data_IF_853058968832
#
_entry.id   IF_853058968832
#
_cell.length_a   1.000
_cell.length_b   1.000
_cell.length_c   1.000
_cell.angle_alpha   90.00
_cell.angle_beta   90.00
_cell.angle_gamma   90.00
#
_symmetry.space_group_name_H-M   'P 1'
#
loop_
_entity.id
_entity.type
_entity.pdbx_description
1 polymer ?
#
# COMPACT_ATOMS: atom_id res chain seq x y z
N UNK A 1 -0.14 -7.34 -15.31
CA UNK A 1 -0.67 -5.51 -15.12
C UNK A 1 -2.45 -5.80 -14.79
N UNK A 2 -3.14 -5.73 -14.12
CA UNK A 2 -4.09 -6.59 -13.62
C UNK A 2 -4.65 -5.25 -12.50
N UNK A 3 -3.68 -4.43 -11.98
CA UNK A 3 -4.23 -3.43 -11.59
C UNK A 3 -5.37 -2.34 -11.44
N UNK A 4 -5.67 -2.17 -12.49
CA UNK A 4 -6.95 -1.43 -13.47
C UNK A 4 -7.90 -1.91 -13.30
N UNK A 5 -8.24 -3.28 -12.86
CA UNK A 5 -9.07 -4.30 -11.85
C UNK A 5 -10.18 -3.88 -10.79
N UNK A 6 -11.14 -3.99 -10.57
CA UNK A 6 -11.63 -4.04 -9.61
C UNK A 6 -10.82 -4.90 -8.60
N UNK A 7 -10.06 -6.12 -8.80
CA UNK A 7 -9.96 -6.95 -7.99
C UNK A 7 -8.27 -6.57 -7.85
N UNK A 8 -7.50 -6.33 -8.87
CA UNK A 8 -6.58 -5.42 -8.46
C UNK A 8 -6.24 -4.51 -7.82
N UNK A 9 -7.26 -3.47 -7.36
CA UNK A 9 -7.54 -2.61 -6.72
C UNK A 9 -7.94 -2.99 -5.42
N UNK A 10 -8.64 -4.36 -5.03
CA UNK A 10 -8.34 -4.77 -3.70
C UNK A 10 -7.87 -5.67 -3.03
N UNK A 11 -6.64 -5.96 -4.23
CA UNK A 11 -5.53 -6.58 -3.98
C UNK A 11 -4.48 -5.62 -3.08
N UNK A 12 -3.90 -4.41 -4.20
CA UNK A 12 -3.66 -3.10 -3.80
C UNK A 12 -3.95 -2.45 -2.22
N UNK A 13 -5.38 -3.09 -1.77
CA UNK A 13 -6.05 -2.24 -0.59
C UNK A 13 -5.36 -3.13 0.56
N UNK A 14 -5.35 -4.77 0.08
CA UNK A 14 -4.69 -5.53 1.14
C UNK A 14 -3.06 -5.60 1.53
N UNK A 15 -2.63 -4.98 0.53
CA UNK A 15 -1.22 -5.05 0.72
C UNK A 15 -0.77 -3.65 1.19
N UNK A 16 -1.59 -2.49 0.98
CA UNK A 16 -1.20 -1.22 1.70
C UNK A 16 -1.87 -1.55 3.68
N UNK A 17 -2.93 -2.11 3.42
CA UNK A 17 -3.27 -2.73 4.99
C UNK A 17 -2.24 -3.45 6.13
N UNK A 18 -1.29 -4.50 4.59
CA UNK A 18 -0.57 -5.27 5.44
C UNK A 18 0.48 -3.85 5.73
N UNK A 19 1.15 -3.36 5.07
CA UNK A 19 2.59 -2.16 5.73
C UNK A 19 1.44 -1.47 6.80
N UNK A 20 0.70 -0.59 6.54
CA UNK A 20 -0.30 0.08 7.65
C UNK A 20 -0.25 -0.65 8.94
N UNK A 21 -0.33 -1.79 9.06
CA UNK A 21 -0.41 -2.76 9.69
C UNK A 21 0.78 -2.79 10.90
N UNK A 22 1.92 -2.70 9.93
CA UNK A 22 3.57 -3.09 10.29
C UNK A 22 3.84 -1.61 11.14
N UNK A 23 3.42 -0.45 10.06
CA UNK A 23 3.80 1.12 10.34
C UNK A 23 3.14 1.63 11.50
N UNK A 24 2.33 1.18 11.96
CA UNK A 24 0.90 1.08 13.09
C UNK A 24 1.46 0.76 14.02
N UNK A 25 2.58 0.11 14.00
CA UNK A 25 2.77 -1.57 15.19
C UNK A 25 1.78 -2.34 15.65
N UNK A 26 0.67 -2.37 15.42
CA UNK A 26 -0.92 -3.07 15.13
C UNK A 26 -0.63 -4.40 14.80
N UNK A 27 -0.19 -5.18 15.90
CA UNK A 27 -0.01 -6.97 15.58
C UNK A 27 -1.66 -7.17 15.36
N UNK A 28 -2.69 -6.67 15.64
CA UNK A 28 -3.99 -7.02 15.97
C UNK A 28 -4.68 -7.18 14.60
N UNK A 29 -4.13 -5.74 13.46
CA UNK A 29 -4.65 -5.68 12.41
C UNK A 29 -3.69 -6.52 11.39
N UNK A 30 -2.38 -6.65 11.90
CA UNK A 30 -1.68 -7.40 10.85
C UNK A 30 -2.07 -9.09 11.07
N UNK A 31 -2.66 -9.32 12.33
CA UNK A 31 -3.23 -10.87 12.21
C UNK A 31 -4.44 -10.78 11.87
N UNK A 32 -5.36 -9.80 11.49
CA UNK A 32 -6.75 -9.62 10.63
C UNK A 32 -6.42 -9.77 8.85
N UNK A 33 -5.02 -9.55 8.49
CA UNK A 33 -4.62 -9.58 6.79
C UNK A 33 -4.16 -11.04 6.57
N UNK A 34 -3.42 -11.10 7.75
CA UNK A 34 -2.51 -12.50 7.41
C UNK A 34 -3.56 -14.14 7.08
N UNK A 35 -3.62 -14.55 6.42
CA UNK A 35 -3.83 -15.22 5.84
C UNK A 35 -4.27 -16.77 7.14
N UNK A 36 -5.64 -17.00 7.13
CA UNK A 36 -6.40 -17.67 8.01
C UNK A 36 -7.20 -19.28 7.29
N UNK A 37 -7.83 -20.18 7.81
CA UNK A 37 -8.13 -21.54 7.56
C UNK A 37 -7.44 -22.38 7.21
N UNK A 38 -7.69 -23.51 6.33
CA UNK A 38 -6.88 -24.36 6.17
C UNK A 38 -5.41 -24.24 5.30
N UNK A 39 -4.98 -23.41 4.98
CA UNK A 39 -4.07 -23.16 5.04
C UNK A 39 -2.91 -22.04 5.60
N UNK A 40 -3.12 -21.64 6.71
CA UNK A 40 -2.54 -20.92 7.95
C UNK A 40 -1.46 -21.26 8.01
N UNK A 41 -1.17 -22.89 7.82
CA UNK A 41 0.24 -23.49 8.13
C UNK A 41 1.37 -23.64 6.99
N UNK A 42 0.21 -22.99 6.19
CA UNK A 42 1.59 -22.97 4.70
C UNK A 42 1.84 -21.76 4.63
N UNK A 43 0.96 -20.77 5.53
CA UNK A 43 1.76 -18.89 5.35
C UNK A 43 3.30 -19.29 5.67
N UNK A 44 3.79 -17.93 4.99
CA UNK A 44 5.37 -18.25 5.18
C UNK A 44 6.19 -16.49 5.14
N UNK A 45 6.92 -16.52 5.62
CA UNK A 45 7.67 -14.94 5.50
C UNK A 45 9.37 -15.00 5.31
N UNK A 46 9.75 -14.51 4.60
CA UNK A 46 11.52 -13.74 4.63
C UNK A 46 11.52 -12.87 4.65
N UNK A 47 12.37 -12.29 5.80
CA UNK A 47 12.25 -10.66 6.31
C UNK A 47 13.84 -10.79 5.50
N UNK A 48 14.04 -9.25 5.65
CA UNK A 48 15.62 -8.85 4.51
C UNK A 48 16.72 -9.67 5.36
N UNK A 49 17.46 -10.51 4.90
CA UNK A 49 18.69 -11.65 5.74
C UNK A 49 18.01 -12.77 6.28
N UNK A 50 16.90 -12.68 6.49
CA UNK A 50 16.67 -13.65 7.61
C UNK A 50 16.18 -15.08 6.42
N UNK A 51 16.47 -16.26 7.40
CA UNK A 51 15.59 -17.53 6.46
C UNK A 51 14.20 -17.83 6.41
N UNK A 52 13.97 -18.79 5.97
CA UNK A 52 12.25 -18.76 5.74
C UNK A 52 11.96 -19.23 7.33
N UNK A 53 10.68 -18.40 7.17
CA UNK A 53 9.86 -18.56 8.45
C UNK A 53 8.38 -19.66 7.70
N UNK A 54 7.97 -20.35 8.61
CA UNK A 54 6.72 -21.02 8.19
C UNK A 54 5.64 -21.63 9.70
N UNK A 55 4.33 -21.03 8.98
CA UNK A 55 3.22 -21.40 9.59
C UNK A 55 2.95 -20.00 9.99
N UNK A 56 1.51 -20.04 10.46
CA UNK A 56 0.95 -18.15 11.04
C UNK A 56 1.93 -17.95 11.94
N UNK A 57 1.73 -19.00 13.05
CA UNK A 57 2.25 -18.56 14.31
C UNK A 57 3.75 -18.30 14.31
N UNK A 58 4.56 -18.86 13.46
CA UNK A 58 6.04 -18.43 13.33
C UNK A 58 6.35 -16.91 12.88
N UNK A 59 5.20 -17.13 11.69
CA UNK A 59 5.38 -15.24 10.96
C UNK A 59 4.94 -14.39 12.06
N UNK A 60 3.91 -14.49 12.51
CA UNK A 60 3.50 -13.59 13.55
C UNK A 60 4.28 -13.26 14.66
N UNK A 61 4.58 -14.14 15.27
CA UNK A 61 5.80 -14.07 16.29
C UNK A 61 7.23 -12.80 15.70
N UNK A 62 7.44 -13.36 14.64
CA UNK A 62 8.24 -12.41 13.86
C UNK A 62 8.28 -11.13 13.46
N UNK A 63 7.12 -11.06 13.03
CA UNK A 63 6.49 -9.10 13.39
C UNK A 63 6.33 -8.40 14.53
N UNK A 64 6.14 -9.48 15.37
CA UNK A 64 5.96 -9.35 17.14
C UNK A 64 7.49 -8.48 17.68
N UNK A 65 8.42 -9.45 17.18
CA UNK A 65 9.61 -8.86 17.63
C UNK A 65 10.51 -7.94 16.89
N UNK A 66 9.67 -7.44 15.55
CA UNK A 66 10.19 -6.75 14.70
C UNK A 66 9.26 -5.29 15.40
N UNK A 67 8.67 -5.10 15.57
CA UNK A 67 7.74 -4.04 16.20
C UNK A 67 7.84 -3.69 17.48
N UNK A 68 8.35 -4.92 18.02
CA UNK A 68 8.81 -4.56 19.69
C UNK A 68 10.54 -3.75 19.65
N UNK A 69 11.48 -4.11 18.49
CA UNK A 69 12.39 -3.57 18.42
C UNK A 69 12.66 -2.36 17.84
N UNK A 70 11.41 -1.81 17.30
CA UNK A 70 11.18 -0.43 16.12
C UNK A 70 10.57 0.49 16.58
N UNK A 71 11.04 1.25 17.23
CA UNK A 71 10.28 2.50 17.70
C UNK A 71 9.48 3.46 16.66
N UNK A 72 10.35 3.71 15.20
CA UNK A 72 9.62 4.32 13.82
C UNK A 72 10.12 3.17 13.23
N UNK A 73 9.02 3.10 12.00
CA UNK A 73 9.07 2.67 10.60
C UNK A 73 8.40 2.99 9.76
N UNK A 74 8.75 3.54 8.53
CA UNK A 74 7.70 3.60 7.62
C UNK A 74 8.11 3.27 5.73
N UNK A 75 7.34 2.66 4.79
CA UNK A 75 7.57 2.16 4.07
C UNK A 75 6.69 3.09 2.75
N UNK A 76 7.89 3.84 1.96
CA UNK A 76 7.79 4.52 0.70
C UNK A 76 7.72 3.02 -0.49
N UNK A 77 6.16 2.82 -0.62
CA UNK A 77 6.27 1.70 -1.22
C UNK A 77 6.43 2.22 -3.38
N UNK A 78 7.40 1.83 -3.86
CA UNK A 78 7.20 2.25 -5.32
C UNK A 78 7.43 1.09 -6.32
N UNK A 79 7.20 1.07 -7.43
CA UNK A 79 7.53 0.15 -8.34
C UNK A 79 6.08 -1.30 -8.21
N UNK A 80 5.10 -0.82 -7.74
CA UNK A 80 3.54 -1.45 -7.09
C UNK A 80 3.54 -2.03 -8.16
N UNK A 81 3.62 -3.43 -8.33
CA UNK A 81 2.96 -4.29 -9.90
C UNK A 81 2.17 -5.12 -9.17
N UNK A 82 0.81 -5.37 -10.49
CA UNK A 82 0.01 -6.28 -9.19
C UNK A 82 -0.89 -7.18 -11.05
N UNK A 83 -0.76 -8.67 -10.29
CA UNK A 83 -0.98 -9.68 -11.20
C UNK A 83 -2.70 -10.50 -10.14
N UNK A 84 -3.35 -10.39 -10.57
CA UNK A 84 -4.63 -11.80 -10.63
C UNK A 84 -4.47 -12.93 -11.13
N UNK A 85 -4.55 -14.12 -10.66
CA UNK A 85 -5.12 -15.11 -11.54
C UNK A 85 -6.19 -16.01 -10.60
N UNK A 86 -7.11 -15.81 -10.78
CA UNK A 86 -8.25 -16.48 -9.97
C UNK A 86 -8.82 -16.16 -8.44
N UNK A 87 -8.30 -16.63 -7.61
CA UNK A 87 -8.45 -16.45 -6.27
C UNK A 87 -6.69 -16.40 -5.48
N UNK A 88 -6.03 -16.05 -6.52
CA UNK A 88 -4.54 -16.22 -6.17
C UNK A 88 -3.97 -14.69 -6.96
N UNK A 89 -3.21 -13.76 -5.90
CA UNK A 89 -2.67 -13.05 -6.31
C UNK A 89 -1.00 -12.42 -6.19
N UNK A 90 -0.39 -11.45 -7.05
CA UNK A 90 0.76 -11.49 -6.65
C UNK A 90 1.34 -10.21 -6.61
N UNK A 91 1.59 -9.66 -5.46
CA UNK A 91 2.49 -8.44 -5.72
C UNK A 91 3.90 -7.84 -5.60
N UNK A 92 4.48 -7.16 -6.26
CA UNK A 92 6.08 -6.62 -6.61
C UNK A 92 5.81 -4.95 -6.05
N UNK A 93 6.83 -5.07 -5.26
CA UNK A 93 7.19 -3.52 -4.99
C UNK A 93 8.26 -3.54 -4.26
N UNK A 94 9.32 -2.15 -4.44
CA UNK A 94 10.50 -1.70 -3.55
C UNK A 94 9.46 -0.76 -2.49
N UNK A 95 10.10 -1.39 -2.28
CA UNK A 95 10.31 -0.88 -0.10
C UNK A 95 11.51 0.09 0.03
N UNK A 96 11.24 1.22 -0.12
CA UNK A 96 12.06 2.37 0.73
C UNK A 96 11.22 3.00 2.03
N UNK A 97 12.40 2.01 3.09
CA UNK A 97 11.96 1.80 4.31
C UNK A 97 12.64 3.17 4.75
N UNK A 98 12.26 3.70 5.98
CA UNK A 98 12.57 4.87 6.82
C UNK A 98 12.37 4.02 8.65
N UNK A 99 13.47 3.82 9.02
CA UNK A 99 13.78 3.08 10.67
C UNK A 99 14.21 4.43 11.27
N UNK A 100 13.55 4.29 12.49
CA UNK A 100 13.94 5.66 13.46
C UNK A 100 14.90 4.94 14.81
N UNK A 101 15.58 5.43 15.30
CA UNK A 101 16.39 4.96 16.55
C UNK A 101 15.65 5.66 17.34
N UNK A 102 15.58 5.78 18.60
CA UNK A 102 15.35 6.02 19.90
C UNK A 102 15.36 7.50 19.92
N UNK A 103 14.58 8.08 20.94
CA UNK A 103 14.24 9.56 20.73
C UNK A 103 15.25 10.25 21.60
N UNK A 104 16.23 11.08 21.16
CA UNK A 104 16.94 11.63 21.84
C UNK A 104 16.19 12.51 23.78
N UNK A 105 17.27 12.43 24.31
CA UNK A 105 17.20 13.05 25.65
C UNK A 105 15.97 14.23 26.05
N UNK A 106 16.23 15.09 24.24
CA UNK A 106 15.60 16.32 24.39
C UNK A 106 14.33 16.32 23.96
N UNK A 107 13.78 14.87 23.52
CA UNK A 107 12.33 14.65 23.03
C UNK A 107 12.55 14.88 21.24
N UNK A 108 13.98 14.87 20.64
CA UNK A 108 13.96 15.23 19.26
C UNK A 108 13.69 13.20 18.69
N UNK A 109 13.12 13.06 17.35
CA UNK A 109 13.34 11.99 16.93
C UNK A 109 15.22 11.57 16.78
N UNK A 110 14.66 10.42 16.53
CA UNK A 110 16.00 9.93 17.00
C UNK A 110 16.97 9.85 15.25
N UNK A 111 18.25 9.44 15.05
CA UNK A 111 18.77 9.71 13.97
C UNK A 111 17.41 8.23 12.78
N UNK A 112 17.46 8.86 11.71
CA UNK A 112 16.50 8.24 10.54
C UNK A 112 18.00 6.93 9.86
N UNK A 113 17.61 6.18 9.70
CA UNK A 113 18.07 5.29 8.56
C UNK A 113 17.07 4.46 7.70
N UNK A 114 17.83 4.40 6.31
CA UNK A 114 16.95 4.28 5.00
C UNK A 114 17.47 3.01 4.75
N UNK A 115 16.27 2.40 4.45
CA UNK A 115 16.62 1.09 3.95
C UNK A 115 15.94 0.23 2.51
N UNK A 116 16.53 -0.23 1.13
CA UNK A 116 16.06 -0.60 0.11
C UNK A 116 16.00 -2.00 0.37
N UNK A 117 14.13 -2.14 -0.17
CA UNK A 117 14.16 -3.78 -0.16
C UNK A 117 13.22 -3.81 -1.34
N UNK A 118 13.60 -5.04 -1.68
CA UNK A 118 12.35 -5.43 -3.13
C UNK A 118 11.75 -6.70 -2.26
N UNK A 119 10.41 -6.62 -2.38
CA UNK A 119 9.52 -7.34 -2.49
C UNK A 119 8.76 -8.54 -2.81
N UNK A 120 8.21 -9.14 -2.83
CA UNK A 120 6.90 -9.97 -3.60
C UNK A 120 6.05 -10.55 -1.93
N UNK A 121 5.27 -10.23 -2.80
CA UNK A 121 3.61 -10.53 -1.88
C UNK A 121 2.93 -11.39 -2.28
N UNK A 122 2.22 -12.65 -1.60
CA UNK A 122 1.44 -13.37 -2.19
C UNK A 122 0.36 -13.52 -1.56
N UNK A 123 -0.89 -13.52 -2.02
CA UNK A 123 -2.13 -12.96 -1.69
C UNK A 123 -3.17 -14.24 -1.56
N UNK A 124 -3.86 -14.53 -1.19
CA UNK A 124 -4.83 -15.66 -1.48
C UNK A 124 -6.49 -14.85 -0.89
N UNK A 125 -7.37 -15.13 -1.65
CA UNK A 125 -9.13 -14.62 -1.99
C UNK A 125 -9.51 -15.35 -0.75
N UNK A 126 -10.40 -14.93 0.04
CA UNK A 126 -10.99 -15.35 1.17
C UNK A 126 -12.42 -14.87 1.38
N UNK A 127 -13.10 -15.38 2.27
CA UNK A 127 -14.90 -15.01 2.62
C UNK A 127 -14.61 -13.29 2.58
N UNK A 128 -13.22 -12.93 3.73
CA UNK A 128 -13.14 -11.88 4.45
C UNK A 128 -12.22 -10.76 3.20
N UNK A 129 -11.65 -11.47 2.47
CA UNK A 129 -11.20 -10.59 1.39
C UNK A 129 -9.47 -10.89 0.81
N UNK A 130 -8.76 -10.26 0.83
CA UNK A 130 -7.60 -10.77 0.23
C UNK A 130 -6.73 -10.48 1.56
N UNK A 131 -6.18 -12.12 1.64
CA UNK A 131 -5.32 -12.24 2.70
C UNK A 131 -3.60 -12.76 2.22
N UNK A 132 -2.78 -12.40 2.94
CA UNK A 132 -1.27 -12.51 3.01
C UNK A 132 -0.89 -13.80 2.77
N UNK A 133 -0.76 -14.30 2.01
CA UNK A 133 -0.11 -15.94 1.86
C UNK A 133 1.09 -16.16 2.72
N UNK A 134 2.22 -15.24 1.38
CA UNK A 134 3.56 -15.05 1.68
C UNK A 134 4.25 -13.96 1.45
N UNK A 135 5.10 -13.70 2.44
CA UNK A 135 5.69 -12.08 1.94
C UNK A 135 7.33 -12.42 1.94
N UNK A 136 8.16 -12.15 1.26
CA UNK A 136 9.25 -12.11 0.83
C UNK A 136 10.23 -10.87 0.54
N UNK A 137 10.38 -10.23 1.27
CA UNK A 137 11.26 -8.72 1.20
C UNK A 137 13.18 -9.41 1.09
N UNK A 138 13.78 -9.04 0.43
CA UNK A 138 15.08 -9.19 0.14
C UNK A 138 15.80 -7.20 0.14
N UNK A 139 17.09 -7.39 0.49
CA UNK A 139 17.79 -5.97 -0.08
C UNK A 139 18.20 -5.82 -1.21
N UNK A 140 17.74 -4.90 -1.87
CA UNK A 140 18.85 -4.62 -3.04
C UNK A 140 20.93 -4.36 -2.42
N UNK A 141 21.67 -4.90 -3.36
CA UNK A 141 22.52 -4.40 -2.96
C UNK A 141 23.02 -3.89 -4.08
N UNK A 142 23.54 -2.54 -3.44
CA UNK A 142 24.08 -1.97 -4.66
C UNK A 142 25.91 -2.90 -4.37
N UNK A 143 25.98 -2.43 -5.79
CA UNK A 143 27.92 -2.67 -5.66
C UNK A 143 28.60 -1.41 -5.50
N UNK A 144 29.15 -1.36 -4.44
CA UNK A 144 30.29 -0.22 -3.95
C UNK A 144 31.31 -0.36 -5.29
N UNK A 145 30.92 0.94 -6.07
CA UNK A 145 31.90 0.98 -6.90
C UNK A 145 33.20 1.55 -6.40
N UNK A 146 33.99 0.11 -5.91
CA UNK A 146 35.70 0.09 -5.47
C UNK A 146 36.08 1.50 -5.98
N UNK A 147 35.70 2.73 -6.32
CA UNK A 147 36.42 3.95 -6.34
C UNK A 147 37.00 4.45 -5.40
N UNK A 148 38.14 3.94 -4.66
CA UNK A 148 39.27 3.85 -4.08
C UNK A 148 40.17 4.39 -4.86
N UNK A 149 40.27 5.28 -5.74
CA UNK A 149 41.17 6.07 -6.35
C UNK A 149 41.41 7.13 -5.50
N UNK A 150 42.46 7.20 -4.67
CA UNK A 150 42.80 8.23 -3.87
C UNK A 150 42.97 9.49 -5.20
N UNK A 151 42.68 10.02 -5.92
CA UNK A 151 42.84 11.04 -6.83
C UNK A 151 43.16 12.56 -5.89
N UNK A 152 44.35 12.54 -5.86
CA UNK A 152 45.16 14.05 -5.53
C UNK A 152 45.13 15.00 -6.58
N UNK A 153 43.60 15.49 -6.47
CA UNK A 153 42.98 16.24 -7.88
C UNK A 153 43.83 17.70 -6.99
N UNK A 154 44.95 17.84 -7.80
CA UNK A 154 45.34 19.14 -7.94
C UNK A 154 44.33 20.32 -8.03
N UNK A 155 44.75 21.57 -7.28
CA UNK A 155 44.47 22.40 -7.06
C UNK A 155 44.13 23.14 -8.67
N UNK A 156 45.27 23.02 -9.80
CA UNK A 156 45.05 23.06 -11.02
C UNK A 156 44.00 22.25 -12.06
N UNK A 157 44.23 21.23 -11.67
CA UNK A 157 43.02 20.14 -12.35
C UNK A 157 41.43 20.51 -11.90
N UNK A 158 41.51 21.47 -11.05
CA UNK A 158 39.96 21.96 -10.49
C UNK A 158 39.53 23.09 -11.11
N UNK A 159 40.78 23.64 -11.10
CA UNK A 159 40.74 25.22 -11.95
C UNK A 159 40.41 24.74 -13.50
N UNK A 160 41.17 23.98 -14.12
CA UNK A 160 41.19 23.69 -15.58
C UNK A 160 39.40 23.32 -15.75
N UNK A 161 38.57 22.51 -14.76
CA UNK A 161 37.26 21.83 -15.08
C UNK A 161 36.21 22.84 -15.02
N UNK A 162 36.66 23.71 -14.25
CA UNK A 162 35.93 25.02 -13.84
C UNK A 162 35.91 26.31 -15.47
N UNK A 163 37.10 26.54 -15.52
CA UNK A 163 37.38 26.94 -16.83
C UNK A 163 36.51 26.49 -18.18
N UNK A 164 36.29 24.87 -18.00
CA UNK A 164 35.56 24.53 -19.25
C UNK A 164 34.66 24.08 -19.13
N UNK A 165 33.72 24.01 -18.06
CA UNK A 165 32.38 23.77 -18.07
C UNK A 165 31.64 25.65 -17.59
N UNK A 166 32.55 26.92 -17.17
CA UNK A 166 32.54 28.29 -18.05
C UNK A 166 32.24 28.23 -19.12
N UNK A 167 33.35 28.03 -20.13
CA UNK A 167 33.30 28.05 -21.29
C UNK A 167 32.10 27.52 -22.14
N UNK A 168 31.68 26.16 -21.77
CA UNK A 168 30.58 25.72 -21.70
C UNK A 168 29.03 26.15 -21.58
N UNK A 169 29.28 27.31 -20.40
CA UNK A 169 27.88 28.06 -20.33
C UNK A 169 27.78 29.44 -21.06
N UNK A 170 29.42 29.91 -21.28
CA UNK A 170 29.26 30.80 -22.13
C UNK A 170 28.81 30.80 -23.01
N UNK A 171 28.65 30.21 -24.26
CA UNK A 171 28.30 29.66 -25.57
C UNK A 171 26.71 29.30 -25.59
N UNK A 172 26.80 28.53 -24.25
CA UNK A 172 25.13 28.47 -24.35
C UNK A 172 24.43 29.64 -24.42
N UNK A 173 24.78 30.85 -23.47
CA UNK A 173 24.12 31.80 -23.76
C UNK A 173 23.97 33.18 -24.27
N UNK A 174 25.14 33.06 -25.22
CA UNK A 174 25.36 33.34 -26.62
C UNK A 174 24.32 32.65 -27.71
N UNK A 175 23.81 31.97 -27.62
CA UNK A 175 22.89 31.15 -28.32
C UNK A 175 21.47 31.74 -28.62
N UNK A 176 20.86 32.18 -27.49
CA UNK A 176 19.92 32.93 -27.30
C UNK A 176 19.41 34.50 -27.59
N UNK A 177 20.31 34.96 -28.29
CA UNK A 177 20.12 36.25 -28.62
C UNK A 177 19.11 36.72 -30.21
N UNK A 178 19.22 35.91 -31.01
CA UNK A 178 19.04 35.87 -32.32
C UNK A 178 17.24 35.89 -32.83
N UNK A 179 16.27 35.51 -31.53
CA UNK A 179 15.19 36.02 -31.99
C UNK A 179 14.30 37.48 -31.83
N UNK A 180 13.92 37.74 -32.40
CA UNK A 180 13.05 39.30 -32.24
C UNK A 180 11.42 38.83 -32.16
N UNK A 181 10.65 40.21 -31.63
CA UNK A 181 9.03 39.41 -31.14
C UNK A 181 8.95 39.78 -32.78
N UNK A 182 8.27 38.77 -33.40
CA UNK A 182 7.36 38.77 -34.15
C UNK A 182 5.29 38.98 -33.25
N UNK A 183 4.46 39.78 -33.89
CA UNK A 183 3.47 40.48 -33.56
C UNK A 183 2.33 39.37 -33.67
N UNK A 184 1.27 39.29 -33.01
CA UNK A 184 0.29 38.75 -33.25
C UNK A 184 -0.71 39.11 -33.74
N UNK A 185 -1.11 39.06 -35.17
CA UNK A 185 -2.58 38.96 -36.08
C UNK A 185 -3.98 39.17 -34.57
N UNK A 186 -4.57 40.50 -35.00
CA UNK A 186 -5.80 40.54 -34.36
C UNK A 186 -7.27 39.44 -34.67
N UNK A 187 -8.16 39.96 -34.08
CA UNK A 187 -9.39 38.77 -34.10
C UNK A 187 -10.04 39.65 -34.82
N UNK A 188 -10.70 39.14 -36.07
CA UNK A 188 -11.98 39.59 -36.58
C UNK A 188 -13.48 39.64 -36.26
N UNK A 189 -13.87 40.69 -36.07
CA UNK A 189 -15.36 40.53 -35.57
C UNK A 189 -16.14 40.10 -36.73
N UNK A 190 -17.21 40.09 -36.42
CA UNK A 190 -18.80 39.89 -36.79
C UNK A 190 -19.79 40.78 -36.67
N UNK A 191 -20.75 41.58 -37.07
CA UNK A 191 -21.47 42.40 -37.22
C UNK A 191 -22.58 42.43 -36.69
N UNK A 192 -23.43 43.13 -35.39
CA UNK A 192 -24.68 43.34 -34.81
C UNK A 192 -26.01 43.75 -35.57
N UNK A 193 -26.63 44.45 -34.99
CA UNK A 193 -27.64 43.86 -34.24
C UNK A 193 -29.48 43.61 -34.56
N UNK A 194 -30.35 43.43 -34.00
CA UNK A 194 -31.80 43.16 -33.71
C UNK A 194 -31.88 42.40 -32.60
N UNK A 195 -33.06 42.47 -32.20
CA UNK A 195 -33.88 42.91 -31.36
C UNK A 195 -34.65 42.73 -30.35
N UNK A 196 -35.04 43.47 -29.27
CA UNK A 196 -36.67 43.81 -28.60
C UNK A 196 -37.01 42.22 -27.72
N UNK A 197 -37.52 42.85 -26.63
CA UNK A 197 -38.87 42.01 -25.56
C UNK A 197 -37.69 42.06 -24.05
N UNK A 198 -38.02 42.84 -22.89
CA UNK A 198 -39.18 42.92 -22.15
C UNK A 198 -40.03 41.50 -21.98
N UNK A 199 -40.66 40.78 -20.52
CA UNK A 199 -40.66 41.32 -19.59
C UNK A 199 -40.90 39.99 -18.87
N UNK A 200 -41.30 40.05 -17.88
CA UNK A 200 -42.43 39.16 -16.63
C UNK A 200 -41.64 38.47 -15.28
N UNK A 201 -41.51 39.31 -14.27
CA UNK A 201 -41.25 38.48 -13.03
C UNK A 201 -42.24 37.42 -12.56
N UNK A 202 -42.02 36.41 -11.76
CA UNK A 202 -43.15 36.28 -10.82
C UNK A 202 -42.92 34.71 -10.65
N UNK A 203 -43.02 33.99 -9.35
CA UNK A 203 -43.46 32.98 -8.75
C UNK A 203 -42.62 32.27 -8.11
N UNK A 204 -42.53 32.18 -6.58
CA UNK A 204 -42.38 31.26 -5.37
C UNK A 204 -43.75 30.71 -5.14
N UNK A 205 -43.93 29.49 -4.92
CA UNK A 205 -45.03 28.77 -3.83
C UNK A 205 -44.01 27.21 -3.41
N UNK A 206 -44.30 27.33 -2.09
CA UNK A 206 -44.13 26.69 -1.19
C UNK A 206 -45.04 25.46 -0.84
N UNK A 207 -45.03 24.32 -0.63
CA UNK A 207 -46.84 23.56 -0.26
C UNK A 207 -46.25 22.23 -0.21
N UNK A 208 -46.41 21.64 1.41
CA UNK A 208 -46.04 20.24 1.74
C UNK A 208 -47.15 19.42 1.54
N UNK A 209 -47.13 17.54 1.79
CA UNK A 209 -48.16 16.97 2.35
C UNK A 209 -46.67 15.78 2.30
N UNK A 210 -47.10 15.27 3.41
CA UNK A 210 -48.44 14.96 4.35
C UNK A 210 -47.93 13.61 4.52
N UNK A 211 -47.42 13.62 6.10
CA UNK A 211 -48.11 11.80 7.01
C UNK A 211 -49.24 11.66 6.94
N UNK A 212 -49.73 10.16 7.13
CA UNK A 212 -50.33 9.15 7.13
C UNK A 212 -50.25 8.21 7.42
N UNK A 213 -50.28 7.10 8.54
CA UNK A 213 -50.08 5.99 9.33
C UNK A 213 -51.03 5.01 8.36
N UNK A 214 -50.26 3.78 8.08
CA UNK A 214 -51.54 2.55 8.31
C UNK A 214 -50.70 1.33 9.13
N UNK A 215 -50.76 0.69 9.79
CA UNK A 215 -50.49 -0.36 10.57
C UNK A 215 -50.83 -1.42 9.88
N UNK A 216 -49.82 -2.20 9.49
CA UNK A 216 -50.90 -3.72 9.41
C UNK A 216 -49.78 -4.90 10.37
N UNK A 217 -50.42 -5.05 11.74
CA UNK A 217 -50.00 -6.24 11.95
C UNK A 217 -50.04 -7.70 11.05
N UNK A 218 -49.02 -9.14 11.92
CA UNK A 218 -48.54 -9.86 11.14
C UNK A 218 -47.87 -10.75 12.11
N UNK A 219 -48.75 -11.25 13.29
CA UNK A 219 -48.48 -12.19 14.40
C UNK A 219 -48.49 -13.62 13.73
N UNK A 220 -47.14 -14.39 13.17
CA UNK A 220 -47.14 -15.87 13.33
C UNK A 220 -46.20 -16.53 14.27
N UNK A 221 -46.83 -17.30 15.07
CA UNK A 221 -45.73 -17.93 16.03
C UNK A 221 -45.60 -19.52 15.59
N UNK A 222 -44.48 -20.04 15.81
CA UNK A 222 -43.80 -21.40 14.96
C UNK A 222 -43.08 -21.73 16.03
N UNK A 223 -43.72 -22.11 17.27
CA UNK A 223 -43.41 -23.20 18.13
C UNK A 223 -42.86 -24.40 17.71
N UNK A 224 -41.70 -25.16 17.91
CA UNK A 224 -41.46 -26.48 17.12
C UNK A 224 -40.52 -27.21 18.18
N UNK A 225 -40.85 -27.45 19.33
CA UNK A 225 -40.18 -28.67 20.23
C UNK A 225 -40.68 -29.70 19.76
N UNK A 226 -39.99 -30.76 19.57
CA UNK A 226 -40.23 -32.08 19.21
C UNK A 226 -38.89 -32.44 19.97
N UNK A 227 -38.85 -33.56 21.46
CA UNK A 227 -37.47 -33.78 21.44
C UNK A 227 -37.38 -35.44 21.67
N UNK A 228 -35.97 -35.78 21.79
CA UNK A 228 -35.89 -37.23 21.82
C UNK A 228 -35.41 -38.37 21.21
N UNK A 229 -34.21 -38.35 21.55
CA UNK A 229 -34.23 -39.86 22.26
C UNK A 229 -32.45 -40.22 22.44
N UNK A 230 -32.18 -40.92 24.06
CA UNK A 230 -31.00 -41.47 23.94
C UNK A 230 -30.97 -43.02 23.23
N UNK A 231 -30.03 -43.47 22.67
CA UNK A 231 -29.76 -44.74 23.08
C UNK A 231 -28.26 -45.08 23.14
N UNK A 232 -27.94 -45.96 24.33
CA UNK A 232 -26.82 -46.50 25.01
C UNK A 232 -26.14 -47.72 24.05
N UNK A 233 -24.94 -47.59 24.40
CA UNK A 233 -23.84 -48.81 23.77
C UNK A 233 -22.53 -48.33 24.06
N UNK A 234 -22.17 -48.62 25.22
CA UNK A 234 -20.59 -49.06 25.70
C UNK A 234 -20.28 -50.43 25.11
N UNK A 235 -19.08 -50.46 24.70
CA UNK A 235 -18.22 -51.38 24.97
C UNK A 235 -16.37 -51.38 24.60
N UNK A 236 -15.73 -51.49 25.89
CA UNK A 236 -14.64 -51.65 26.33
C UNK A 236 -13.25 -52.32 25.21
N UNK A 237 -12.13 -51.49 25.51
CA UNK A 237 -11.09 -52.08 26.16
C UNK A 237 -10.20 -52.95 25.15
N UNK A 238 -9.26 -52.66 24.90
CA UNK A 238 -8.16 -53.50 24.84
C UNK A 238 -6.78 -52.48 25.36
N UNK A 239 -5.82 -52.86 25.67
CA UNK A 239 -4.44 -52.57 25.65
C UNK A 239 -3.39 -53.20 24.89
N UNK A 240 -2.03 -52.37 24.31
CA UNK A 240 -1.06 -52.75 23.93
C UNK A 240 0.18 -51.43 24.41
N UNK A 241 0.22 -52.13 25.42
CA UNK A 241 1.57 -51.66 25.80
C UNK A 241 2.87 -52.88 25.56
N UNK A 242 4.46 -52.68 25.16
CA UNK A 242 5.17 -53.68 25.27
C UNK A 242 5.19 -54.13 23.57
N UNK A 243 6.53 -53.67 23.12
CA UNK A 243 7.88 -54.38 23.09
C UNK A 243 8.74 -53.21 22.83
#
# INVERSE_FOLDING_TARGET
MTSRTAEGRAVERANQAFYDAIEHSNLDELEAVVLTGPLAESVSTVHPGWPVLRGRREVMRSYALIMANTEYIQFFLTDVEVAVDGDAAVVTCTENILTGGPAEEDGSAGALVGGLVVATNVFRRTAEGWQLWAHHGSPVLAEEDDDDEEADVSAEAVDAAIEDVLGEVLEAAKADEDDGPDAPDGPDAPDGPDGSGEDGTGGEDDGPGGDEDEDEDGDDRGDGDHGGSDDDGGRDDDGTKER
#
